data_IF_852268047006
#
_entry.id   IF_852268047006
#
_cell.length_a   1.000
_cell.length_b   1.000
_cell.length_c   1.000
_cell.angle_alpha   90.00
_cell.angle_beta   90.00
_cell.angle_gamma   90.00
#
_symmetry.space_group_name_H-M   'P 1'
#
loop_
_entity.id
_entity.type
_entity.pdbx_description
1 polymer ?
#
# COMPACT_ATOMS: atom_id res chain seq x y z
N UNK A 1 19.01 -12.28 -14.32
CA UNK A 1 18.07 -11.00 -13.43
C UNK A 1 17.43 -11.27 -12.37
N UNK A 2 17.81 -10.60 -11.03
CA UNK A 2 16.91 -10.82 -10.13
C UNK A 2 15.81 -10.14 -9.99
N UNK A 3 14.75 -11.36 -9.88
CA UNK A 3 13.22 -10.72 -9.51
C UNK A 3 12.99 -9.53 -8.65
N UNK A 4 12.32 -8.36 -8.94
CA UNK A 4 11.73 -7.71 -8.30
C UNK A 4 10.99 -8.27 -7.07
N UNK A 5 11.21 -7.60 -6.02
CA UNK A 5 10.06 -8.14 -4.78
C UNK A 5 9.17 -7.33 -4.87
N UNK A 6 7.92 -8.50 -4.41
CA UNK A 6 6.80 -7.64 -4.03
C UNK A 6 6.57 -7.64 -2.64
N UNK A 7 6.01 -6.72 -2.47
CA UNK A 7 5.59 -6.45 -0.89
C UNK A 7 4.16 -6.40 -0.44
N UNK A 8 3.78 -7.14 0.49
CA UNK A 8 2.21 -7.05 1.05
C UNK A 8 2.32 -6.39 2.52
N UNK A 9 1.46 -5.56 2.27
CA UNK A 9 1.67 -4.46 3.81
C UNK A 9 0.36 -4.59 3.80
N UNK A 10 0.60 -4.85 5.42
CA UNK A 10 -0.64 -5.10 6.26
C UNK A 10 -0.76 -4.66 7.54
N UNK A 11 -1.99 -3.66 7.98
CA UNK A 11 -2.34 -2.28 8.64
C UNK A 11 -3.59 -1.91 8.77
N UNK A 12 -4.00 -0.75 9.33
CA UNK A 12 -5.39 -0.38 10.22
C UNK A 12 -5.49 0.98 8.74
N UNK A 13 -5.31 0.38 7.32
CA UNK A 13 -5.57 1.02 6.38
C UNK A 13 -6.88 1.10 5.91
N UNK A 14 -7.49 2.07 4.94
CA UNK A 14 -8.72 2.25 4.26
C UNK A 14 -9.96 2.60 5.37
N UNK A 15 -9.54 2.73 6.89
CA UNK A 15 -10.74 3.54 7.65
C UNK A 15 -11.06 4.87 7.86
N UNK A 16 -9.88 5.33 7.42
CA UNK A 16 -9.96 6.97 6.99
C UNK A 16 -9.33 7.72 8.41
N UNK A 17 -8.80 7.31 9.01
CA UNK A 17 -7.98 7.31 9.81
C UNK A 17 -7.15 8.48 9.13
N UNK A 18 -6.59 9.47 9.54
CA UNK A 18 -5.80 10.25 8.58
C UNK A 18 -4.45 9.83 9.49
N UNK A 19 -3.90 9.78 10.67
CA UNK A 19 -2.61 8.80 11.09
C UNK A 19 -2.13 7.95 9.57
N UNK A 20 -2.99 6.63 10.08
CA UNK A 20 -2.62 5.61 9.16
C UNK A 20 -2.77 5.77 7.66
N UNK A 21 -3.51 6.77 7.23
CA UNK A 21 -3.41 6.92 5.32
C UNK A 21 -1.96 7.81 5.77
N UNK A 22 -1.49 8.66 6.49
CA UNK A 22 -0.46 9.33 6.37
C UNK A 22 1.10 8.12 6.48
N UNK A 23 0.88 7.37 7.18
CA UNK A 23 2.07 6.12 7.48
C UNK A 23 1.88 5.49 5.95
N UNK A 24 0.81 5.14 5.38
CA UNK A 24 0.60 4.41 4.02
C UNK A 24 1.08 5.27 3.39
N UNK A 25 1.13 6.40 3.21
CA UNK A 25 1.51 7.20 2.25
C UNK A 25 2.70 7.85 2.15
N UNK A 26 3.57 7.51 2.94
CA UNK A 26 5.26 7.69 3.14
C UNK A 26 5.91 6.21 2.95
N UNK A 27 4.98 5.14 3.57
CA UNK A 27 5.38 3.88 3.12
C UNK A 27 5.20 3.74 2.09
N UNK A 28 4.51 3.79 1.17
CA UNK A 28 4.91 3.85 -0.34
C UNK A 28 5.48 4.57 -1.33
N UNK A 29 5.49 5.47 -0.92
CA UNK A 29 6.74 6.63 -1.45
C UNK A 29 7.92 6.17 -1.43
N UNK A 30 8.27 6.53 -0.23
CA UNK A 30 9.74 5.50 0.37
C UNK A 30 10.38 3.94 -0.56
N UNK A 31 9.25 3.22 -0.75
CA UNK A 31 9.21 1.87 -1.21
C UNK A 31 9.87 2.07 -2.73
N UNK A 32 8.75 3.04 -3.31
CA UNK A 32 8.47 3.50 -4.94
C UNK A 32 9.72 3.87 -4.88
N UNK A 33 10.49 4.90 -4.34
CA UNK A 33 11.98 5.83 -4.39
C UNK A 33 13.35 4.44 -4.26
N UNK A 34 13.09 4.09 -2.81
CA UNK A 34 14.29 3.10 -2.81
C UNK A 34 14.20 1.23 -4.03
N UNK A 35 13.20 0.93 -4.34
CA UNK A 35 13.42 0.32 -5.35
C UNK A 35 12.56 0.58 -6.15
N UNK A 36 12.72 1.12 -7.28
CA UNK A 36 11.91 1.34 -8.50
C UNK A 36 11.18 -0.01 -8.94
N UNK A 37 9.90 0.34 -9.34
CA UNK A 37 9.27 -1.00 -10.42
C UNK A 37 8.77 -1.90 -9.28
N UNK A 38 9.05 -1.39 -7.75
CA UNK A 38 8.30 -2.43 -7.25
C UNK A 38 6.56 -2.78 -6.93
N UNK A 39 6.49 -3.66 -6.55
CA UNK A 39 4.53 -4.00 -6.47
C UNK A 39 4.29 -3.97 -5.23
N UNK A 40 3.73 -3.33 -4.76
CA UNK A 40 2.48 -3.23 -3.32
C UNK A 40 1.54 -4.03 -3.57
N UNK A 41 1.15 -4.98 -2.42
CA UNK A 41 -0.36 -4.97 -2.28
C UNK A 41 -0.90 -4.72 -0.79
N UNK A 42 -2.09 -3.49 -0.34
CA UNK A 42 -2.45 -3.24 0.72
C UNK A 42 -3.69 -4.08 1.12
N UNK A 43 -3.80 -4.70 2.22
CA UNK A 43 -4.51 -5.36 2.66
C UNK A 43 -5.32 -4.07 3.86
N UNK A 44 -6.89 -3.42 2.95
CA UNK A 44 -7.53 -2.88 3.89
C UNK A 44 -8.97 -2.87 4.03
N UNK A 45 -9.55 -1.59 4.76
CA UNK A 45 -11.23 -1.53 5.26
C UNK A 45 -11.58 -1.66 4.16
N UNK A 46 -11.31 -0.29 3.23
CA UNK A 46 -12.04 -0.24 1.64
C UNK A 46 -11.29 -0.45 0.67
N UNK A 47 -10.74 -1.23 -0.27
CA UNK A 47 -10.03 -2.13 -0.88
C UNK A 47 -10.20 -1.15 -2.26
N UNK A 48 -11.18 -0.77 -2.90
CA UNK A 48 -11.45 0.20 -3.89
C UNK A 48 -11.08 1.43 -3.95
N UNK A 49 -11.27 1.89 -2.44
CA UNK A 49 -10.78 3.68 -1.92
C UNK A 49 -9.23 3.69 -2.01
N UNK A 50 -8.98 2.52 -1.15
CA UNK A 50 -7.65 2.73 -0.81
C UNK A 50 -6.49 2.09 -2.49
N UNK A 51 -7.13 1.09 -3.51
CA UNK A 51 -6.59 1.13 -4.43
C UNK A 51 -6.57 2.69 -5.23
N UNK A 52 -7.68 2.98 -5.84
CA UNK A 52 -7.61 4.45 -6.11
C UNK A 52 -7.02 5.22 -5.41
N UNK A 53 -7.24 5.87 -4.12
CA UNK A 53 -6.22 6.52 -3.50
C UNK A 53 -4.70 6.98 -3.63
N UNK A 54 -4.03 5.44 -3.83
CA UNK A 54 -2.65 4.72 -3.23
C UNK A 54 -2.03 4.52 -5.11
N UNK A 55 -2.80 4.28 -6.14
CA UNK A 55 -2.14 3.57 -7.03
C UNK A 55 -1.80 2.51 -6.88
N UNK A 56 -2.46 1.41 -5.78
CA UNK A 56 -1.85 0.03 -5.74
C UNK A 56 -2.78 -0.83 -5.71
N UNK A 57 -2.44 -2.05 -5.79
CA UNK A 57 -3.34 -3.42 -5.64
C UNK A 57 -4.04 -3.45 -4.08
N UNK A 58 -4.84 -3.49 -4.01
CA UNK A 58 -5.52 -3.23 -2.23
C UNK A 58 -6.67 -4.42 -2.42
N UNK A 59 -6.60 -5.26 -1.19
CA UNK A 59 -7.74 -6.53 -1.32
C UNK A 59 -7.87 -6.10 0.54
N UNK A 60 -9.37 -6.96 0.60
CA UNK A 60 -9.72 -6.82 1.97
C UNK A 60 -9.45 -7.98 2.72
N UNK A 61 -8.89 -7.06 4.11
CA UNK A 61 -8.91 -7.41 5.77
C UNK A 61 -9.77 -8.24 5.98
N UNK A 62 -9.20 -9.76 6.24
CA UNK A 62 -10.16 -10.55 6.59
C UNK A 62 -11.01 -10.49 7.80
#
# INVERSE_FOLDING_TARGET
MSRLPHVSILGWYGNENAGDEAILTVLLADLSRSIPGIKCSVFSANPEKTAETYGVSSTQKN
#
